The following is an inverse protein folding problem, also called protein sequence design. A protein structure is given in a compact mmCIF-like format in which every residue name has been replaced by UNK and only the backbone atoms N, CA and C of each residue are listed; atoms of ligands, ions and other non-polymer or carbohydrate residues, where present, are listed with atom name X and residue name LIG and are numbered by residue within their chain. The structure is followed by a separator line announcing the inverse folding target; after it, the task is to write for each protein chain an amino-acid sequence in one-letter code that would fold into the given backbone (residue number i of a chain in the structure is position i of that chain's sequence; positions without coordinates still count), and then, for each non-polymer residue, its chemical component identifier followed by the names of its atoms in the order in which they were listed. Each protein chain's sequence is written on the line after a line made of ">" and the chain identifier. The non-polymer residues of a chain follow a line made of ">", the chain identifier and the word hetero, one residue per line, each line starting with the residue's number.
data_IF_520296298653
#
_entry.id   IF_520296298653
#
_cell.length_a   1.000
_cell.length_b   1.000
_cell.length_c   1.000
_cell.angle_alpha   90.00
_cell.angle_beta   90.00
_cell.angle_gamma   90.00
#
_symmetry.space_group_name_H-M   'P 1'
#
loop_
_entity.id
_entity.type
_entity.pdbx_description
1 polymer ?
#
# COMPACT_ATOMS: atom_id res chain seq x y z
N UNK A 1 1.84 18.00 -4.12
CA UNK A 1 0.17 17.15 -3.40
C UNK A 1 -0.25 18.79 -3.44
N UNK A 2 -0.30 19.81 -3.21
CA UNK A 2 -0.66 20.63 -3.41
C UNK A 2 -1.92 20.95 -4.41
N UNK A 3 -0.63 20.76 -5.92
CA UNK A 3 -1.60 20.74 -7.34
C UNK A 3 -2.74 19.75 -7.59
N UNK A 4 -2.25 18.49 -7.09
CA UNK A 4 -2.98 17.38 -7.18
C UNK A 4 -4.39 17.72 -6.35
N UNK A 5 -4.34 18.24 -5.41
CA UNK A 5 -5.31 18.80 -4.14
C UNK A 5 -6.23 19.43 -4.97
N UNK A 6 -5.68 20.24 -5.67
CA UNK A 6 -6.40 21.38 -6.94
C UNK A 6 -7.38 21.23 -7.39
N UNK A 7 -6.28 20.10 -8.57
CA UNK A 7 -7.22 19.47 -9.39
C UNK A 7 -8.43 19.16 -8.77
N UNK A 8 -8.10 18.44 -8.04
CA UNK A 8 -9.93 17.16 -7.41
C UNK A 8 -10.41 18.30 -7.02
N UNK A 9 -10.21 19.41 -6.24
CA UNK A 9 -11.77 20.26 -5.95
C UNK A 9 -12.01 20.90 -6.88
N UNK A 10 -11.65 21.04 -8.14
CA UNK A 10 -11.87 21.54 -9.66
C UNK A 10 -12.68 20.78 -10.02
N UNK A 11 -12.42 19.45 -9.79
CA UNK A 11 -13.84 18.29 -10.19
C UNK A 11 -14.39 17.68 -9.34
N UNK A 12 -15.24 18.65 -7.93
CA UNK A 12 -15.99 18.87 -7.34
C UNK A 12 -15.91 17.92 -6.41
N UNK A 13 -14.36 17.32 -5.93
CA UNK A 13 -13.95 16.32 -4.71
C UNK A 13 -13.68 16.78 -3.77
N UNK A 14 -14.63 16.83 -2.52
CA UNK A 14 -14.51 17.36 -1.53
C UNK A 14 -13.28 16.78 -0.39
N UNK A 15 -12.51 17.83 0.12
CA UNK A 15 -11.77 17.80 0.91
C UNK A 15 -12.20 16.61 2.19
N UNK A 16 -11.74 16.08 2.48
CA UNK A 16 -12.56 15.26 4.29
C UNK A 16 -11.14 15.26 5.33
N UNK A 17 -11.05 16.61 6.50
CA UNK A 17 -10.27 17.23 7.49
C UNK A 17 -10.38 16.04 8.21
N UNK A 18 -11.18 15.00 8.57
CA UNK A 18 -11.15 13.87 9.62
C UNK A 18 -9.45 13.33 9.66
N UNK A 19 -9.82 12.36 10.83
CA UNK A 19 -8.68 11.80 10.52
C UNK A 19 -9.02 10.04 10.07
N UNK A 20 -8.49 9.47 9.44
CA UNK A 20 -8.52 8.07 9.20
C UNK A 20 -9.19 6.89 10.08
N UNK A 21 -8.93 7.55 11.50
CA UNK A 21 -10.06 6.70 12.89
C UNK A 21 -10.95 7.17 12.84
N UNK A 22 -11.34 8.43 12.05
CA UNK A 22 -12.96 9.62 12.52
C UNK A 22 -13.92 9.08 11.75
N UNK A 23 -15.06 7.87 12.42
CA UNK A 23 -16.15 7.67 11.51
C UNK A 23 -17.14 8.75 11.28
N UNK A 24 -16.93 9.36 12.13
CA UNK A 24 -18.19 10.71 13.13
C UNK A 24 -17.21 11.94 13.06
N UNK A 25 -17.53 13.03 12.34
CA UNK A 25 -17.04 14.55 12.65
C UNK A 25 -17.09 14.79 13.90
N UNK A 26 -15.80 15.00 14.75
CA UNK A 26 -16.03 15.34 15.88
C UNK A 26 -16.81 17.08 16.43
N UNK A 27 -16.80 17.64 15.49
CA UNK A 27 -17.84 18.89 15.20
C UNK A 27 -18.92 18.93 15.80
N UNK A 28 -19.91 17.53 15.30
CA UNK A 28 -21.13 17.39 15.67
C UNK A 28 -21.39 16.69 17.21
N UNK A 29 -20.40 16.73 17.83
CA UNK A 29 -20.21 15.98 19.17
C UNK A 29 -19.20 17.17 20.07
N UNK A 30 -19.42 18.17 20.04
CA UNK A 30 -18.20 19.53 20.51
C UNK A 30 -18.11 19.02 22.04
N UNK A 31 -20.08 19.20 22.69
CA UNK A 31 -20.10 19.54 23.75
C UNK A 31 -20.21 18.41 24.81
N UNK A 32 -19.82 16.70 24.20
CA UNK A 32 -20.03 15.67 24.67
C UNK A 32 -18.60 15.60 24.72
N UNK A 33 -17.93 16.20 26.33
CA UNK A 33 -16.33 15.80 26.70
C UNK A 33 -15.92 14.37 26.45
N UNK A 34 -16.70 13.04 26.93
CA UNK A 34 -16.13 11.84 27.19
C UNK A 34 -16.12 11.34 25.03
N UNK A 35 -16.69 11.26 24.05
CA UNK A 35 -16.67 11.44 22.86
C UNK A 35 -15.88 12.65 22.01
N UNK A 36 -15.43 13.79 22.83
CA UNK A 36 -14.23 14.22 22.34
C UNK A 36 -12.66 14.00 23.08
N UNK A 37 -12.80 12.82 24.04
CA UNK A 37 -11.43 12.51 24.77
C UNK A 37 -11.57 11.06 24.04
N UNK A 38 -12.25 9.95 23.65
CA UNK A 38 -12.11 8.85 22.80
C UNK A 38 -11.68 9.44 21.32
N UNK A 39 -12.31 10.26 20.65
CA UNK A 39 -11.54 10.87 19.53
C UNK A 39 -10.63 11.29 19.45
N UNK A 40 -10.16 11.89 20.46
CA UNK A 40 -8.32 12.13 20.44
C UNK A 40 -7.99 11.09 20.76
N UNK A 41 -8.02 10.20 21.67
CA UNK A 41 -7.06 9.01 21.54
C UNK A 41 -7.29 8.02 19.88
N UNK A 42 -8.41 7.90 19.52
CA UNK A 42 -8.52 7.11 18.18
C UNK A 42 -7.67 7.85 17.29
N UNK A 43 -7.66 8.88 17.02
CA UNK A 43 -6.70 9.53 16.07
C UNK A 43 -5.63 9.74 16.39
N UNK A 44 -4.85 9.72 17.18
CA UNK A 44 -3.49 9.46 17.65
C UNK A 44 -2.90 8.11 17.19
N UNK A 45 -3.19 7.17 16.76
CA UNK A 45 -2.59 6.22 16.13
C UNK A 45 -2.64 6.52 14.44
N UNK A 46 -3.60 7.67 13.71
CA UNK A 46 -3.73 7.87 12.53
C UNK A 46 -2.75 9.44 12.62
N UNK A 47 -2.13 9.98 13.50
CA UNK A 47 -1.72 11.26 13.23
C UNK A 47 -0.28 11.25 11.98
N UNK A 48 0.53 10.31 11.91
CA UNK A 48 1.45 10.55 11.09
C UNK A 48 0.74 10.41 9.38
N UNK A 49 -0.19 9.08 9.37
CA UNK A 49 -0.19 9.23 7.95
C UNK A 49 -1.44 10.26 7.48
N UNK A 50 -2.44 10.95 8.43
CA UNK A 50 -3.67 12.30 8.78
C UNK A 50 -2.26 13.30 8.03
N UNK A 51 -1.46 12.90 8.63
CA UNK A 51 -0.20 14.65 8.60
C UNK A 51 0.29 14.45 7.03
N UNK A 52 0.63 13.38 6.71
CA UNK A 52 1.18 12.91 5.30
C UNK A 52 0.38 12.92 4.14
N UNK A 53 -1.15 12.47 4.39
CA UNK A 53 -2.12 12.46 3.30
C UNK A 53 -3.09 13.30 3.32
N UNK A 54 -3.86 13.40 1.93
CA UNK A 54 -5.06 14.39 2.12
C UNK A 54 -6.21 12.98 1.72
N UNK A 55 -7.36 13.45 1.89
CA UNK A 55 -8.34 12.53 1.93
C UNK A 55 -9.52 13.86 0.80
N UNK A 56 -10.02 12.82 0.02
CA UNK A 56 -11.03 13.60 -0.75
C UNK A 56 -12.36 12.26 -0.54
N UNK A 57 -13.59 12.60 -0.43
CA UNK A 57 -15.08 12.31 -0.87
C UNK A 57 -15.24 12.71 -1.63
N UNK A 58 -15.86 11.75 -3.04
CA UNK A 58 -16.67 12.43 -4.50
C UNK A 58 -17.81 12.70 -3.55
N UNK A 59 -18.83 13.96 -4.17
CA UNK A 59 -20.10 13.51 -4.01
C UNK A 59 -21.12 13.06 -5.19
N UNK A 60 -20.74 11.54 -4.57
CA UNK A 60 -22.20 10.89 -5.16
C UNK A 60 -22.68 10.34 -4.38
N UNK A 61 -24.79 10.16 -4.63
CA UNK A 61 -25.91 10.36 -3.67
C UNK A 61 -25.84 8.70 -3.67
N UNK A 62 -24.99 7.63 -4.13
CA UNK A 62 -25.05 6.52 -3.68
C UNK A 62 -24.24 6.04 -2.65
N UNK A 63 -24.03 5.62 -1.68
CA UNK A 63 -23.80 5.58 -0.18
C UNK A 63 -22.49 4.90 -0.60
N UNK A 64 -21.90 4.28 -1.63
CA UNK A 64 -20.73 3.70 -1.83
C UNK A 64 -19.64 5.72 -1.86
N UNK A 65 -19.38 5.67 -0.24
CA UNK A 65 -18.08 6.66 -0.14
C UNK A 65 -17.00 6.26 -1.09
N UNK A 66 -16.69 6.39 -2.41
CA UNK A 66 -15.66 6.50 -3.05
C UNK A 66 -14.39 7.60 -2.25
N UNK A 67 -13.51 6.89 -1.68
CA UNK A 67 -12.53 7.81 -1.22
C UNK A 67 -11.13 8.05 -1.67
N UNK A 68 -10.89 8.91 -2.51
CA UNK A 68 -9.64 9.59 -3.25
C UNK A 68 -8.72 9.79 -1.89
N UNK A 69 -7.36 9.10 -1.73
CA UNK A 69 -6.33 9.97 -0.96
C UNK A 69 -5.46 10.14 -1.91
N UNK A 70 -4.65 11.47 -1.60
CA UNK A 70 -3.38 11.72 -2.08
C UNK A 70 -2.72 11.16 -1.13
N UNK A 71 -1.30 10.38 -1.54
CA UNK A 71 -0.38 10.08 -0.99
C UNK A 71 0.64 10.46 -1.57
N UNK A 72 1.99 11.25 -0.59
CA UNK A 72 3.24 11.49 -1.56
C UNK A 72 3.97 10.49 -1.74
N UNK A 73 4.59 10.34 -3.15
CA UNK A 73 5.58 8.99 -3.47
C UNK A 73 6.99 9.26 -2.23
N UNK A 74 7.27 10.22 -2.03
CA UNK A 74 8.64 10.41 -0.51
C UNK A 74 7.58 9.36 0.57
N UNK A 75 6.69 9.65 0.98
CA UNK A 75 5.62 8.36 2.08
C UNK A 75 5.97 7.32 2.41
N UNK A 76 5.61 7.01 0.63
CA UNK A 76 5.54 5.36 0.24
C UNK A 76 7.01 5.02 -0.20
N UNK A 77 7.57 5.93 -0.27
CA UNK A 77 9.26 5.40 -1.00
C UNK A 77 9.15 4.71 -2.24
N UNK A 78 8.53 5.59 -2.78
CA UNK A 78 8.19 5.14 -4.44
C UNK A 78 9.12 6.46 -5.20
N UNK A 79 9.53 5.68 -6.02
CA UNK A 79 10.08 6.53 -6.62
C UNK A 79 10.52 6.59 -8.17
N UNK A 80 9.52 6.69 -8.78
CA UNK A 80 9.22 6.94 -10.26
C UNK A 80 10.30 7.32 -10.72
N UNK A 81 11.75 6.53 -11.10
CA UNK A 81 12.58 7.10 -11.98
C UNK A 81 12.44 7.27 -13.30
N UNK A 82 12.91 8.70 -13.54
CA UNK A 82 13.20 8.86 -14.83
C UNK A 82 13.50 8.19 -16.00
N UNK A 83 13.87 6.87 -15.87
CA UNK A 83 14.06 6.22 -17.28
C UNK A 83 13.57 5.24 -17.44
N UNK A 84 12.26 5.72 -18.25
CA UNK A 84 11.21 4.83 -19.00
C UNK A 84 12.36 4.59 -19.99
N UNK A 85 12.98 3.47 -19.76
CA UNK A 85 13.49 2.96 -21.36
C UNK A 85 12.55 1.80 -21.39
N UNK A 86 11.86 2.03 -22.56
CA UNK A 86 11.24 1.54 -23.36
C UNK A 86 11.61 -0.12 -23.32
N UNK A 87 11.32 -0.86 -22.91
CA UNK A 87 11.93 -2.55 -22.47
C UNK A 87 10.96 -3.25 -23.47
N UNK A 88 11.02 -3.36 -25.10
CA UNK A 88 10.37 -4.58 -25.70
C UNK A 88 11.00 -5.74 -25.26
N UNK A 89 9.97 -6.71 -25.12
CA UNK A 89 10.88 -7.83 -24.61
C UNK A 89 10.65 -8.75 -25.06
N UNK A 90 12.18 -9.59 -25.32
CA UNK A 90 12.38 -11.12 -25.84
C UNK A 90 12.15 -11.70 -24.17
N UNK A 91 10.95 -13.14 -24.67
CA UNK A 91 11.23 -13.97 -23.62
C UNK A 91 13.00 -14.33 -23.18
N UNK A 92 13.32 -14.18 -22.11
CA UNK A 92 14.25 -15.11 -21.08
C UNK A 92 13.87 -16.28 -20.40
N UNK A 93 14.69 -17.32 -19.93
CA UNK A 93 14.39 -18.19 -19.45
C UNK A 93 15.56 -17.79 -18.25
N UNK A 94 14.90 -17.36 -16.80
CA UNK A 94 15.35 -16.60 -15.85
C UNK A 94 14.87 -16.04 -14.96
N UNK A 95 14.75 -15.33 -13.79
CA UNK A 95 14.21 -14.45 -12.85
C UNK A 95 14.01 -12.99 -13.86
N UNK A 96 13.03 -12.79 -14.34
CA UNK A 96 13.42 -11.46 -15.33
C UNK A 96 13.87 -9.83 -14.64
N UNK A 97 14.45 -9.42 -14.64
CA UNK A 97 14.55 -8.49 -14.32
C UNK A 97 13.16 -7.42 -14.33
N UNK A 98 12.35 -7.58 -13.60
CA UNK A 98 10.81 -6.66 -13.89
C UNK A 98 10.65 -4.85 -13.55
N UNK A 99 10.69 -4.06 -14.94
CA UNK A 99 10.47 -2.70 -14.49
C UNK A 99 10.09 -2.27 -13.07
N UNK A 100 10.65 -1.61 -12.31
CA UNK A 100 9.87 -0.90 -11.43
C UNK A 100 8.90 -0.37 -11.61
N UNK A 101 8.46 -0.26 -12.51
CA UNK A 101 6.89 0.39 -12.82
C UNK A 101 6.17 0.00 -14.29
N UNK A 102 5.00 -0.22 -14.25
CA UNK A 102 4.25 -0.83 -15.43
C UNK A 102 3.96 0.71 -15.89
N UNK A 103 3.70 1.30 -16.99
CA UNK A 103 3.49 2.63 -17.06
C UNK A 103 1.76 2.42 -18.49
N UNK A 104 0.72 2.68 -17.48
CA UNK A 104 -0.43 2.40 -18.96
C UNK A 104 -1.33 4.16 -18.33
N UNK A 105 -1.36 4.38 -19.78
CA UNK A 105 -1.93 5.94 -20.20
C UNK A 105 -1.05 6.91 -19.19
N UNK A 106 -1.53 7.71 -18.22
CA UNK A 106 -0.67 8.98 -17.41
C UNK A 106 -0.27 8.02 -16.14
N UNK A 107 -0.66 6.50 -15.77
CA UNK A 107 -0.74 6.07 -14.49
C UNK A 107 0.26 5.27 -14.92
N UNK A 108 1.26 5.13 -13.57
CA UNK A 108 2.25 4.28 -13.14
C UNK A 108 1.46 3.17 -12.15
N UNK A 109 2.27 2.34 -12.65
CA UNK A 109 1.47 1.04 -11.28
C UNK A 109 2.97 0.35 -10.78
N UNK A 110 3.30 0.24 -9.60
CA UNK A 110 4.61 0.00 -9.05
C UNK A 110 4.31 -1.49 -9.82
N UNK A 111 5.93 -2.41 -9.80
CA UNK A 111 5.46 -3.96 -9.58
C UNK A 111 5.42 -3.99 -8.11
N UNK A 112 5.20 -5.64 -8.18
CA UNK A 112 4.74 -6.13 -6.93
C UNK A 112 5.94 -6.11 -6.23
N UNK A 113 7.11 -6.36 -6.62
CA UNK A 113 8.12 -6.03 -5.45
C UNK A 113 7.90 -4.40 -4.78
N UNK A 114 7.80 -3.96 -5.61
CA UNK A 114 8.05 -2.11 -5.27
C UNK A 114 6.61 -1.94 -4.55
N UNK A 115 5.55 -2.92 -4.57
CA UNK A 115 4.79 -2.54 -3.69
C UNK A 115 5.00 -3.05 -2.38
N UNK A 116 5.35 -4.44 -2.46
CA UNK A 116 6.09 -4.60 -0.73
C UNK A 116 6.73 -4.36 -0.42
N UNK A 117 7.52 -3.77 -1.23
CA UNK A 117 9.02 -2.80 -0.19
C UNK A 117 8.04 -1.51 0.08
N UNK A 118 7.67 -0.77 -0.70
CA UNK A 118 7.28 0.09 -0.21
C UNK A 118 5.78 0.31 1.20
N UNK A 119 5.07 -0.86 1.00
CA UNK A 119 4.55 -1.34 2.10
C UNK A 119 5.10 -1.58 3.51
N UNK A 120 5.68 -2.57 3.17
CA UNK A 120 6.84 -2.90 4.68
C UNK A 120 7.60 -1.55 5.14
N UNK A 121 8.28 -0.37 3.96
CA UNK A 121 8.77 0.76 4.68
C UNK A 121 7.86 1.64 4.77
N UNK A 122 6.63 1.86 4.80
CA UNK A 122 5.87 2.68 5.55
C UNK A 122 5.76 1.83 6.65
N UNK A 123 4.91 0.39 6.88
CA UNK A 123 4.91 -0.20 8.10
C UNK A 123 5.92 0.24 9.02
N UNK A 124 7.06 0.30 8.89
CA UNK A 124 8.63 0.09 9.55
C UNK A 124 8.54 1.72 10.51
N UNK A 125 8.15 2.49 9.11
CA UNK A 125 8.24 3.89 9.55
C UNK A 125 7.35 4.49 10.85
N UNK A 126 5.98 3.58 10.61
CA UNK A 126 4.45 3.88 11.48
C UNK A 126 5.11 3.41 12.60
N UNK A 127 5.69 2.09 12.85
CA UNK A 127 6.05 1.67 14.14
C UNK A 127 6.70 2.34 14.94
N UNK A 128 7.49 3.21 14.35
CA UNK A 128 8.60 4.48 15.04
C UNK A 128 7.62 5.30 15.98
N UNK A 129 6.78 5.59 15.34
CA UNK A 129 5.37 6.47 15.56
C UNK A 129 4.64 6.88 16.55
N UNK A 130 3.86 5.43 16.22
CA UNK A 130 2.89 4.54 17.41
C UNK A 130 2.51 3.36 17.61
N UNK A 131 2.40 2.80 18.92
CA UNK A 131 2.09 1.21 19.35
C UNK A 131 1.31 0.63 18.49
N UNK A 132 2.23 -0.61 18.20
CA UNK A 132 1.72 -1.56 17.20
C UNK A 132 0.16 -2.22 16.73
N UNK A 133 -0.70 -1.90 17.57
CA UNK A 133 -2.33 -2.13 18.07
C UNK A 133 -3.28 -1.42 16.60
N UNK A 134 -3.05 -1.08 15.80
CA UNK A 134 -4.13 -0.30 14.96
C UNK A 134 -3.74 -0.37 13.45
N UNK A 135 -3.66 0.28 12.78
CA UNK A 135 -3.87 0.28 11.12
C UNK A 135 -2.52 -0.74 10.18
N UNK A 136 -1.54 -0.27 10.97
CA UNK A 136 -0.39 -0.84 10.68
C UNK A 136 -0.49 -2.26 10.94
N UNK A 137 -0.76 -3.07 11.64
CA UNK A 137 -1.05 -4.19 11.78
C UNK A 137 -1.99 -4.84 10.56
N UNK A 138 -2.88 -3.78 10.42
CA UNK A 138 -4.12 -4.17 9.54
C UNK A 138 -3.65 -4.38 8.15
N UNK A 139 -2.82 -3.24 7.37
CA UNK A 139 -1.86 -2.80 6.61
C UNK A 139 -0.64 -4.50 5.90
N UNK A 140 -0.24 -4.52 6.68
CA UNK A 140 0.21 -5.55 7.24
C UNK A 140 -0.34 -7.35 7.00
N UNK A 141 -1.17 -7.55 7.49
CA UNK A 141 -2.11 -8.40 7.56
C UNK A 141 -2.87 -8.55 5.76
N UNK A 142 -3.29 -7.56 5.21
CA UNK A 142 -3.77 -7.26 4.63
C UNK A 142 -3.01 -7.50 3.36
N UNK A 143 -1.31 -6.68 3.23
CA UNK A 143 -0.76 -7.10 2.41
C UNK A 143 -0.11 -8.38 2.28
N UNK A 144 0.41 -8.91 3.22
CA UNK A 144 1.08 -10.29 3.44
C UNK A 144 -0.13 -11.57 2.98
N UNK A 145 -1.49 -11.51 2.98
CA UNK A 145 -2.83 -12.06 3.15
C UNK A 145 -2.83 -11.79 1.26
N UNK A 146 -2.98 -10.79 1.04
CA UNK A 146 -3.22 -10.21 -0.63
C UNK A 146 -1.87 -10.82 -1.45
N UNK A 147 -0.43 -10.52 -1.10
CA UNK A 147 0.75 -11.08 -1.80
C UNK A 147 0.80 -12.45 -1.55
N UNK A 148 1.09 -12.73 -0.31
CA UNK A 148 1.80 -14.16 -0.81
C UNK A 148 0.31 -15.05 -0.68
N UNK A 149 -0.93 -14.77 -0.15
CA UNK A 149 -2.16 -15.96 -0.76
C UNK A 149 -2.87 -15.60 -1.87
N UNK A 150 -2.91 -14.72 -2.31
CA UNK A 150 -3.70 -14.16 -3.55
C UNK A 150 -2.94 -13.95 -4.65
N UNK A 151 -1.85 -13.31 -4.96
CA UNK A 151 -0.48 -13.49 -5.91
C UNK A 151 0.42 -14.82 -6.11
N UNK A 152 0.41 -15.10 -5.59
CA UNK A 152 1.08 -16.75 -5.12
C UNK A 152 2.46 -16.13 -5.49
N UNK A 153 3.05 -14.87 -4.96
CA UNK A 153 4.48 -15.12 -4.67
C UNK A 153 5.40 -15.67 -4.39
N UNK A 154 6.41 -15.81 -4.76
CA UNK A 154 7.44 -16.52 -4.15
C UNK A 154 8.27 -16.72 -2.89
N UNK A 155 8.31 -16.95 -2.03
CA UNK A 155 9.34 -16.74 -0.68
C UNK A 155 10.88 -16.25 -0.82
N UNK A 156 11.02 -15.98 -1.71
CA UNK A 156 12.59 -15.08 -2.52
C UNK A 156 12.20 -13.65 -2.85
N UNK A 157 10.87 -13.04 -3.09
CA UNK A 157 10.35 -12.40 -4.04
C UNK A 157 11.18 -10.61 -3.34
N UNK A 158 11.78 -11.23 -2.07
CA UNK A 158 12.10 -9.98 -1.10
C UNK A 158 13.66 -10.15 -0.87
N UNK A 159 14.30 -11.24 -1.14
CA UNK A 159 15.41 -11.79 -1.41
C UNK A 159 16.16 -10.56 -1.97
N UNK A 160 15.97 -10.16 -3.47
CA UNK A 160 16.42 -9.23 -4.19
C UNK A 160 16.56 -7.69 -3.63
N UNK A 161 15.53 -7.57 -2.51
CA UNK A 161 15.70 -6.11 -1.61
C UNK A 161 17.13 -5.78 -1.22
N UNK A 162 17.69 -4.46 -1.80
CA UNK A 162 18.47 -4.14 -1.53
C UNK A 162 18.22 -3.10 -0.20
N UNK A 163 17.55 -2.87 0.42
CA UNK A 163 17.19 -2.12 1.90
C UNK A 163 16.81 -2.97 3.22
N UNK A 164 18.23 -2.89 4.14
CA UNK A 164 19.03 -3.24 4.67
C UNK A 164 17.67 -3.35 6.13
N UNK A 165 16.72 -2.36 5.66
CA UNK A 165 14.94 -2.70 6.58
C UNK A 165 14.52 -3.65 6.28
N UNK A 166 14.07 -3.77 5.06
CA UNK A 166 13.64 -4.76 4.70
C UNK A 166 14.20 -6.28 4.39
N UNK A 167 15.32 -6.45 4.60
CA UNK A 167 16.30 -7.82 4.78
C UNK A 167 15.96 -7.90 5.88
N UNK A 168 16.65 -7.26 7.45
CA UNK A 168 16.11 -7.22 8.51
C UNK A 168 14.65 -8.33 8.28
N UNK A 169 13.70 -7.23 7.86
CA UNK A 169 12.26 -7.55 8.28
C UNK A 169 11.62 -9.07 7.39
N UNK A 170 12.65 -8.82 6.06
CA UNK A 170 12.59 -10.53 5.68
C UNK A 170 12.97 -11.76 6.78
N UNK A 171 14.25 -11.12 7.05
CA UNK A 171 14.94 -12.79 8.20
C UNK A 171 13.80 -12.86 9.10
N UNK A 172 12.84 -11.44 9.62
CA UNK A 172 12.31 -11.98 10.89
C UNK A 172 10.85 -12.83 10.70
N UNK A 173 10.13 -12.55 9.72
CA UNK A 173 9.31 -13.37 8.89
C UNK A 173 9.74 -14.74 8.96
N UNK A 174 10.72 -14.89 7.87
CA UNK A 174 11.70 -16.17 7.88
C UNK A 174 11.93 -16.89 9.01
N UNK A 175 12.33 -16.33 10.11
CA UNK A 175 12.41 -17.05 11.66
C UNK A 175 10.93 -17.82 11.97
N UNK A 176 10.03 -16.87 11.93
CA UNK A 176 8.50 -17.06 12.34
C UNK A 176 8.01 -17.98 11.69
N UNK A 177 8.33 -18.59 10.57
CA UNK A 177 7.69 -19.23 9.19
C UNK A 177 9.19 -20.61 9.47
N UNK A 178 8.93 -20.95 10.62
CA UNK A 178 9.74 -22.79 10.87
C UNK A 178 9.08 -23.85 9.91
N UNK A 179 7.45 -23.28 9.97
CA UNK A 179 6.77 -24.17 9.20
C UNK A 179 7.11 -23.61 7.66
N UNK A 180 7.65 -25.03 6.73
CA UNK A 180 7.43 -24.32 5.23
C UNK A 180 6.66 -24.25 4.56
N UNK A 181 7.00 -22.83 4.14
CA UNK A 181 5.88 -22.53 3.75
C UNK A 181 5.54 -22.12 1.79
N UNK A 182 5.90 -23.70 1.77
CA UNK A 182 5.83 -24.02 0.28
C UNK A 182 5.19 -25.26 -0.18
N UNK A 183 4.20 -25.20 -0.40
CA UNK A 183 3.89 -26.86 -1.03
C UNK A 183 4.94 -27.23 -2.07
N UNK A 184 6.09 -28.12 -1.64
CA UNK A 184 6.64 -29.38 -1.71
C UNK A 184 5.97 -30.39 -3.09
N UNK A 185 5.15 -30.49 -2.61
CA UNK A 185 4.05 -31.40 -3.24
C UNK A 185 3.14 -31.29 -4.70
N UNK A 186 3.33 -30.06 -5.28
CA UNK A 186 2.83 -30.51 -6.69
C UNK A 186 3.79 -30.33 -7.79
N UNK A 187 4.22 -31.17 -8.17
CA UNK A 187 5.06 -31.53 -8.96
C UNK A 187 4.78 -31.03 -10.34
N UNK A 188 3.71 -30.45 -10.99
CA UNK A 188 3.12 -29.73 -11.83
C UNK A 188 3.68 -28.52 -11.67
N UNK A 189 4.11 -27.84 -12.83
CA UNK A 189 4.57 -26.34 -13.01
C UNK A 189 2.70 -25.69 -13.29
N UNK A 190 2.33 -25.11 -12.11
CA UNK A 190 1.44 -24.59 -12.83
C UNK A 190 2.16 -23.38 -13.20
N UNK A 191 1.55 -23.05 -14.69
CA UNK A 191 2.24 -22.06 -15.27
C UNK A 191 2.24 -21.00 -15.04
N UNK A 192 2.93 -20.20 -14.77
CA UNK A 192 3.55 -18.92 -14.48
C UNK A 192 2.27 -18.43 -14.92
N UNK A 193 1.64 -17.20 -13.83
CA UNK A 193 0.28 -16.77 -14.00
C UNK A 193 0.76 -16.00 -15.33
N UNK A 194 -0.10 -16.15 -16.47
CA UNK A 194 0.34 -15.46 -17.17
C UNK A 194 0.33 -14.07 -17.18
N UNK A 195 0.61 -12.88 -17.59
CA UNK A 195 0.08 -11.17 -17.56
C UNK A 195 -1.34 -11.48 -17.85
N UNK A 196 -2.52 -12.32 -18.08
CA UNK A 196 -3.45 -12.70 -18.41
C UNK A 196 -4.78 -11.76 -16.88
N UNK A 197 -4.06 -12.22 -16.43
CA UNK A 197 -4.71 -11.99 -14.95
C UNK A 197 -4.68 -10.32 -14.25
N UNK A 198 -3.87 -9.71 -14.71
CA UNK A 198 -3.43 -8.23 -15.31
C UNK A 198 -4.33 -7.67 -15.49
N UNK A 199 -4.31 -8.40 -16.70
CA UNK A 199 -5.28 -7.83 -18.28
C UNK A 199 -6.80 -7.41 -17.60
N UNK A 200 -7.20 -8.14 -16.54
CA UNK A 200 -8.57 -8.23 -16.05
C UNK A 200 -8.87 -7.25 -14.92
N UNK A 201 -7.55 -6.11 -14.71
CA UNK A 201 -7.97 -4.91 -14.04
C UNK A 201 -7.82 -3.90 -14.87
N UNK A 202 -7.32 -3.82 -16.46
CA UNK A 202 -7.02 -3.02 -17.28
C UNK A 202 -8.24 -2.25 -17.69
#
# INVERSE_FOLDING_TARGET
>A
MEQASSKLADVGSIRQPLSFGSTIDPATHKDDEMFQRVHAKIGLPFANSDAKTIRFHYPDDNKFVQRTILIPCSYLRLGASERTSKVEFPSPSGPLPQPRFYVHGNIYYPNVVELIRSIIMVYLEEREYTNLQNWQVKLLGWAFGYFYGELLLRDDVLDTCEDERVECFNKEIKKCSEIPRIREKWGIPKAPTSNDFIKDFQ
#
